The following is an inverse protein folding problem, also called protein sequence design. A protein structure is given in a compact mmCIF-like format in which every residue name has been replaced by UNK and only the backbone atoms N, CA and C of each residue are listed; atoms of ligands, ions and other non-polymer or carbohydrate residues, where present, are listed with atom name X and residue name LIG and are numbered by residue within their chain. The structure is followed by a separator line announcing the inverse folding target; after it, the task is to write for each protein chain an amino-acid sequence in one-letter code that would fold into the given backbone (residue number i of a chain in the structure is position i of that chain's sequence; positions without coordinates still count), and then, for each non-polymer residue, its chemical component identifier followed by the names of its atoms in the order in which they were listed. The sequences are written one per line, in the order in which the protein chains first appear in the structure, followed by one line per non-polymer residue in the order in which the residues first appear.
data_IF_178025490706
#
_entry.id   IF_178025490706
#
_cell.length_a   1.000
_cell.length_b   1.000
_cell.length_c   1.000
_cell.angle_alpha   90.00
_cell.angle_beta   90.00
_cell.angle_gamma   90.00
#
_symmetry.space_group_name_H-M   'P 1'
#
loop_
_entity.id
_entity.type
_entity.pdbx_description
1 polymer ?
#
# COMPACT_ATOMS: atom_id res chain seq x y z
N UNK A 1 0.98 95.94 -25.12
CA UNK A 1 1.14 94.71 -24.47
C UNK A 1 1.44 94.56 -23.30
N UNK A 2 0.57 93.85 -22.99
CA UNK A 2 0.94 93.39 -21.54
C UNK A 2 1.03 91.93 -21.32
N UNK A 3 2.06 91.61 -20.77
CA UNK A 3 2.82 90.38 -20.33
C UNK A 3 2.03 89.73 -19.30
N UNK A 4 1.08 89.03 -19.61
CA UNK A 4 0.50 87.80 -18.81
C UNK A 4 1.72 86.88 -17.89
N UNK A 5 1.93 87.40 -16.56
CA UNK A 5 3.31 87.14 -15.61
C UNK A 5 2.29 85.84 -14.86
N UNK A 6 2.42 84.84 -15.33
CA UNK A 6 1.77 83.38 -14.90
C UNK A 6 2.93 82.85 -13.70
N UNK A 7 2.29 82.87 -12.72
CA UNK A 7 2.69 82.79 -11.38
C UNK A 7 2.36 81.55 -10.79
N UNK A 8 3.38 80.28 -10.65
CA UNK A 8 2.80 78.90 -10.23
C UNK A 8 2.15 79.06 -8.86
N UNK A 9 1.37 78.49 -8.77
CA UNK A 9 0.88 78.29 -7.18
C UNK A 9 1.83 77.55 -6.34
N UNK A 10 1.94 77.67 -5.29
CA UNK A 10 2.68 77.40 -4.09
C UNK A 10 1.90 75.96 -3.81
N UNK A 11 2.69 74.60 -3.53
CA UNK A 11 2.27 73.70 -3.00
C UNK A 11 1.76 74.03 -1.38
N UNK A 12 -0.07 73.85 -1.34
CA UNK A 12 -0.72 73.81 -0.04
C UNK A 12 0.39 72.94 0.90
N UNK A 13 1.41 73.48 2.23
CA UNK A 13 1.37 72.78 2.80
C UNK A 13 0.47 71.65 4.07
N UNK A 14 0.37 70.61 3.83
CA UNK A 14 -0.63 70.22 4.56
C UNK A 14 -0.47 70.28 5.63
N UNK A 15 -1.68 70.79 7.06
CA UNK A 15 -1.85 71.22 8.22
C UNK A 15 -1.43 69.72 9.40
N UNK A 16 -0.32 70.16 9.93
CA UNK A 16 0.20 69.52 10.92
C UNK A 16 -0.84 68.13 11.54
N UNK A 17 -2.19 68.39 11.78
CA UNK A 17 -2.76 67.28 12.24
C UNK A 17 -3.38 66.15 11.03
N UNK A 18 -3.04 67.10 9.31
CA UNK A 18 -3.17 65.87 8.31
C UNK A 18 -2.05 65.22 8.05
N UNK A 19 -1.08 65.72 8.38
CA UNK A 19 0.79 64.76 8.78
C UNK A 19 0.40 63.97 9.70
N UNK A 20 0.04 64.30 10.46
CA UNK A 20 0.02 63.14 12.39
C UNK A 20 -0.72 61.98 11.44
N UNK A 21 -2.21 62.31 11.04
CA UNK A 21 -3.12 61.44 11.09
C UNK A 21 -2.50 60.18 9.81
N UNK A 22 -1.98 60.58 8.67
CA UNK A 22 -1.29 59.92 7.58
C UNK A 22 -0.65 59.19 7.97
N UNK A 23 0.63 59.51 8.88
CA UNK A 23 1.79 59.37 9.89
C UNK A 23 1.67 58.31 10.50
N UNK A 24 0.19 58.40 11.21
CA UNK A 24 0.11 57.23 12.30
C UNK A 24 -1.38 56.25 11.82
N UNK A 25 -1.87 56.74 10.46
CA UNK A 25 -2.76 55.67 9.51
C UNK A 25 -1.82 54.55 8.83
N UNK A 26 -0.47 55.18 8.25
CA UNK A 26 0.87 54.82 7.72
C UNK A 26 1.38 53.87 8.43
N UNK A 27 1.86 54.33 9.99
CA UNK A 27 1.62 52.85 10.66
C UNK A 27 1.33 51.90 11.40
N UNK A 28 -0.25 52.21 11.42
CA UNK A 28 -1.35 51.05 11.59
C UNK A 28 -1.13 50.13 10.38
N UNK A 29 -1.52 50.48 9.03
CA UNK A 29 -1.72 50.21 7.94
C UNK A 29 -0.06 48.93 7.87
N UNK A 30 0.86 49.21 8.00
CA UNK A 30 2.51 48.57 7.68
C UNK A 30 2.52 47.65 9.11
N UNK A 31 1.86 48.23 10.28
CA UNK A 31 2.08 47.10 11.64
C UNK A 31 0.95 45.64 11.75
N UNK A 32 -0.38 46.37 10.68
CA UNK A 32 -1.25 45.38 10.49
C UNK A 32 -0.72 44.46 9.40
N UNK A 33 0.04 45.05 8.33
CA UNK A 33 0.43 43.84 7.29
C UNK A 33 1.73 43.15 7.99
N UNK A 34 2.57 43.42 8.68
CA UNK A 34 3.76 42.59 9.25
C UNK A 34 3.10 41.74 10.18
N UNK A 35 1.74 42.28 10.96
CA UNK A 35 1.53 41.27 11.95
C UNK A 35 0.75 40.08 11.42
N UNK A 36 0.56 40.08 10.07
CA UNK A 36 -0.66 39.18 9.27
C UNK A 36 0.37 38.56 8.58
N UNK A 37 1.46 39.13 8.04
CA UNK A 37 2.31 38.19 7.51
C UNK A 37 2.58 37.18 8.33
N UNK A 38 3.32 37.60 9.34
CA UNK A 38 4.04 36.58 10.18
C UNK A 38 2.66 35.76 10.88
N UNK A 39 1.61 35.93 11.46
CA UNK A 39 0.81 35.33 11.58
C UNK A 39 0.53 34.49 10.13
N UNK A 40 0.14 34.79 9.02
CA UNK A 40 0.22 33.63 8.03
C UNK A 40 1.18 32.41 8.21
N UNK A 41 2.28 33.14 7.92
CA UNK A 41 3.60 32.24 7.82
C UNK A 41 3.97 31.34 9.38
N UNK A 42 3.45 31.32 10.53
CA UNK A 42 3.32 30.68 11.35
C UNK A 42 2.39 29.90 10.99
N UNK A 43 1.01 30.17 10.68
CA UNK A 43 -0.07 29.46 10.28
C UNK A 43 0.27 28.03 9.89
N UNK A 44 0.99 28.71 8.43
CA UNK A 44 1.30 27.89 7.54
C UNK A 44 2.40 26.86 7.76
N UNK A 45 3.04 27.12 8.47
CA UNK A 45 4.01 26.14 9.03
C UNK A 45 4.11 25.11 9.99
N UNK A 46 2.63 25.64 10.77
CA UNK A 46 2.10 24.80 11.55
C UNK A 46 1.20 23.45 10.99
N UNK A 47 0.40 24.08 9.77
CA UNK A 47 -0.17 23.30 9.17
C UNK A 47 0.30 22.37 8.36
N UNK A 48 1.43 22.38 7.31
CA UNK A 48 2.28 21.84 7.06
C UNK A 48 2.86 20.78 8.05
N UNK A 49 2.91 21.08 8.98
CA UNK A 49 4.23 20.51 9.95
C UNK A 49 2.70 19.27 10.25
N UNK A 50 1.83 19.32 10.60
CA UNK A 50 1.08 18.50 11.16
C UNK A 50 0.71 17.71 10.04
N UNK A 51 0.16 18.51 8.56
CA UNK A 51 -0.05 17.12 7.86
C UNK A 51 1.12 16.69 7.29
N UNK A 52 2.49 16.63 7.84
CA UNK A 52 3.30 15.75 6.88
C UNK A 52 3.40 14.44 8.62
N UNK A 53 3.47 15.23 9.46
CA UNK A 53 3.26 13.75 10.81
C UNK A 53 2.33 12.79 10.57
N UNK A 54 0.90 13.55 10.14
CA UNK A 54 -0.29 13.25 9.67
C UNK A 54 -0.06 11.76 8.90
N UNK A 55 0.62 12.28 7.58
CA UNK A 55 0.95 11.44 6.55
C UNK A 55 1.97 10.42 6.95
N UNK A 56 3.16 10.59 7.71
CA UNK A 56 4.45 10.06 8.23
C UNK A 56 3.43 8.74 9.09
N UNK A 57 2.51 8.77 10.00
CA UNK A 57 2.00 7.94 10.62
C UNK A 57 1.14 6.74 9.64
N UNK A 58 0.66 7.81 8.85
CA UNK A 58 -0.29 6.92 7.67
C UNK A 58 0.10 6.08 6.95
N UNK A 59 1.74 6.30 6.58
CA UNK A 59 2.49 5.30 5.69
C UNK A 59 3.16 4.21 6.73
N UNK A 60 3.85 4.77 8.07
CA UNK A 60 3.97 3.56 8.80
C UNK A 60 3.08 2.90 8.98
N UNK A 61 1.78 2.97 9.81
CA UNK A 61 0.68 2.12 9.44
C UNK A 61 0.50 1.26 8.45
N UNK A 62 0.60 1.96 7.89
CA UNK A 62 -0.03 1.16 6.07
C UNK A 62 1.09 -0.26 5.72
N UNK A 63 2.73 0.52 6.36
CA UNK A 63 3.70 -0.63 5.88
C UNK A 63 3.64 -1.48 7.26
N UNK A 64 3.31 -1.37 8.52
CA UNK A 64 2.94 -2.63 9.67
C UNK A 64 1.85 -3.19 9.25
N UNK A 65 0.51 -2.81 8.73
CA UNK A 65 -0.02 -3.81 8.22
C UNK A 65 -0.02 -4.52 7.31
N UNK A 66 0.67 -4.38 5.73
CA UNK A 66 1.08 -4.95 4.97
C UNK A 66 2.22 -5.86 5.62
N UNK A 67 3.08 -5.73 6.36
CA UNK A 67 3.96 -6.67 7.27
C UNK A 67 3.33 -7.32 8.10
N UNK A 68 2.13 -7.52 8.74
CA UNK A 68 1.90 -8.21 9.54
C UNK A 68 0.72 -9.42 8.44
N UNK A 69 0.12 -9.01 7.47
CA UNK A 69 -0.38 -9.29 6.59
C UNK A 69 0.19 -10.19 5.82
N UNK A 70 1.36 -10.22 5.06
CA UNK A 70 2.19 -11.06 4.93
C UNK A 70 2.89 -12.52 5.76
N UNK A 71 3.20 -11.32 7.09
CA UNK A 71 3.51 -12.38 7.99
C UNK A 71 2.58 -13.37 8.55
N UNK A 72 1.42 -13.16 8.32
CA UNK A 72 -0.49 -14.13 8.64
C UNK A 72 0.41 -15.24 7.74
N UNK A 73 0.48 -14.97 6.42
CA UNK A 73 0.27 -15.81 5.37
C UNK A 73 1.27 -16.68 5.21
N UNK A 74 2.37 -16.01 5.59
CA UNK A 74 3.57 -16.96 5.73
C UNK A 74 3.40 -17.92 6.69
N UNK A 75 3.01 -17.47 8.43
CA UNK A 75 2.55 -18.60 9.12
C UNK A 75 1.43 -19.51 9.25
N UNK A 76 0.11 -19.00 8.29
CA UNK A 76 -0.50 -19.91 7.52
C UNK A 76 -0.07 -20.98 6.48
N UNK A 77 0.73 -20.88 5.76
CA UNK A 77 1.20 -21.92 5.22
C UNK A 77 2.00 -23.13 5.48
N UNK A 78 2.99 -22.29 6.69
CA UNK A 78 4.05 -23.03 7.22
C UNK A 78 2.51 -24.22 8.37
N UNK A 79 1.80 -23.40 9.24
CA UNK A 79 0.85 -24.24 9.65
C UNK A 79 0.01 -25.42 9.14
N UNK A 80 -0.12 -24.71 8.01
CA UNK A 80 -1.00 -26.18 6.96
C UNK A 80 0.29 -27.02 7.02
N UNK A 81 0.74 -26.51 6.38
CA UNK A 81 2.20 -27.42 5.76
C UNK A 81 2.72 -28.85 6.80
N UNK A 82 3.02 -28.55 8.13
CA UNK A 82 3.36 -29.40 9.23
C UNK A 82 2.71 -30.21 10.10
N UNK A 83 0.86 -29.78 9.14
CA UNK A 83 -0.06 -30.74 9.88
C UNK A 83 -0.38 -32.40 9.66
N UNK A 84 0.32 -32.46 10.47
CA UNK A 84 0.75 -33.99 10.33
C UNK A 84 -0.84 -34.90 10.14
N UNK A 85 -1.85 -34.64 10.63
CA UNK A 85 -3.14 -35.17 10.38
C UNK A 85 -3.34 -34.86 8.99
N UNK A 86 -3.66 -33.35 8.63
CA UNK A 86 -3.88 -33.24 7.15
C UNK A 86 -3.38 -34.16 6.31
N UNK A 87 -2.01 -34.61 5.98
CA UNK A 87 -0.86 -35.01 5.26
C UNK A 87 -1.06 -36.76 5.64
N UNK A 88 -1.35 -37.28 6.43
CA UNK A 88 -1.35 -38.69 6.74
C UNK A 88 -2.15 -39.55 5.51
N UNK A 89 -2.94 -38.91 4.93
CA UNK A 89 -3.96 -39.82 3.86
C UNK A 89 -3.57 -39.53 2.28
N UNK A 90 -2.00 -38.69 2.71
CA UNK A 90 -1.83 -38.41 1.26
C UNK A 90 -2.32 -36.35 1.10
N UNK A 91 -1.66 -36.51 -0.55
CA UNK A 91 -1.71 -35.19 -0.99
C UNK A 91 -3.03 -34.60 -1.48
N UNK A 92 -3.65 -36.04 -2.13
CA UNK A 92 -4.73 -35.08 -2.44
C UNK A 92 -6.01 -35.99 -1.71
N UNK A 93 -5.83 -36.15 -0.89
CA UNK A 93 -7.18 -36.97 -0.05
C UNK A 93 -7.81 -35.80 0.49
N UNK A 94 -8.91 -36.33 0.71
CA UNK A 94 -10.42 -35.42 0.78
C UNK A 94 -10.05 -34.06 1.81
N UNK A 95 -9.92 -34.48 3.13
CA UNK A 95 -9.64 -33.88 4.19
C UNK A 95 -8.44 -32.68 3.54
N UNK A 96 -7.30 -32.90 2.49
CA UNK A 96 -6.65 -31.68 2.01
C UNK A 96 -7.59 -30.78 1.48
N UNK A 97 -8.09 -30.81 0.42
CA UNK A 97 -9.32 -29.95 -0.69
C UNK A 97 -10.05 -29.95 0.34
N UNK A 98 -10.70 -30.01 1.65
CA UNK A 98 -11.95 -29.29 2.45
C UNK A 98 -10.60 -28.41 3.40
N UNK A 99 -9.65 -28.69 3.74
CA UNK A 99 -8.96 -27.76 4.45
C UNK A 99 -8.26 -26.64 3.50
N UNK A 100 -7.82 -26.97 2.21
CA UNK A 100 -7.47 -25.75 1.22
C UNK A 100 -8.80 -25.01 1.12
N UNK A 101 -10.08 -25.36 0.76
CA UNK A 101 -11.39 -24.60 0.53
C UNK A 101 -11.65 -23.79 1.80
N UNK A 102 -11.46 -24.12 3.01
CA UNK A 102 -11.70 -23.48 4.22
C UNK A 102 -10.86 -22.38 4.48
N UNK A 103 -9.20 -22.54 4.33
CA UNK A 103 -8.67 -21.62 4.59
C UNK A 103 -8.76 -20.96 3.15
N UNK A 104 -9.45 -21.08 1.99
CA UNK A 104 -9.80 -19.80 0.65
C UNK A 104 -11.00 -19.30 1.11
N UNK A 105 -11.97 -19.93 1.94
CA UNK A 105 -13.04 -19.09 2.51
C UNK A 105 -13.09 -18.12 3.70
N UNK A 106 -12.05 -18.61 4.23
CA UNK A 106 -11.79 -17.43 5.55
C UNK A 106 -10.67 -16.44 4.91
N UNK A 107 -9.96 -16.41 4.22
CA UNK A 107 -8.79 -15.27 3.18
C UNK A 107 -9.24 -15.41 1.50
N UNK A 108 -10.67 -14.57 1.48
CA UNK A 108 -10.88 -14.26 0.17
C UNK A 108 -9.61 -13.84 -0.58
N UNK A 109 -8.49 -13.03 -0.24
CA UNK A 109 -7.32 -12.78 -1.07
C UNK A 109 -6.45 -13.71 -1.60
N UNK A 110 -6.56 -15.28 -0.99
CA UNK A 110 -5.66 -16.41 -1.55
C UNK A 110 -6.55 -16.89 -2.76
N UNK A 111 -6.51 -16.71 -3.65
CA UNK A 111 -6.79 -16.90 -5.08
C UNK A 111 -6.40 -18.13 -5.55
N UNK A 112 -5.40 -19.07 -5.24
CA UNK A 112 -5.46 -19.64 -5.22
C UNK A 112 -3.80 -20.63 -4.20
N UNK A 113 -5.01 -22.23 -3.57
CA UNK A 113 -3.78 -22.65 -2.81
C UNK A 113 -3.58 -24.25 -3.47
N UNK A 114 -2.37 -24.35 -3.44
CA UNK A 114 -2.29 -25.71 -4.03
C UNK A 114 -0.54 -26.26 -3.60
N UNK A 115 -1.32 -27.42 -3.49
CA UNK A 115 0.15 -29.09 -3.53
C UNK A 115 0.34 -29.80 -4.55
N UNK A 116 1.95 -29.31 -4.74
CA UNK A 116 2.90 -30.11 -5.43
C UNK A 116 3.50 -30.92 -5.01
N UNK A 117 3.84 -32.48 -5.75
CA UNK A 117 4.78 -33.60 -5.02
C UNK A 117 6.24 -32.93 -5.22
N UNK A 118 7.05 -33.87 -5.51
CA UNK A 118 8.41 -33.66 -5.24
C UNK A 118 8.87 -33.80 -6.69
N UNK A 119 8.43 -34.01 -7.62
CA UNK A 119 8.60 -33.77 -9.05
C UNK A 119 7.99 -32.24 -9.52
N UNK A 120 7.03 -32.24 -9.18
CA UNK A 120 6.59 -30.60 -9.21
C UNK A 120 5.25 -30.45 -10.12
N UNK A 121 4.82 -31.55 -9.73
CA UNK A 121 3.47 -31.90 -10.25
C UNK A 121 2.00 -31.47 -9.27
N UNK A 122 1.71 -30.50 -9.51
CA UNK A 122 0.27 -30.22 -8.76
C UNK A 122 -0.77 -31.72 -8.50
N UNK A 123 -1.12 -31.52 -7.20
CA UNK A 123 -1.55 -32.82 -6.65
C UNK A 123 -3.26 -32.86 -6.24
N UNK A 124 -3.22 -31.70 -5.46
CA UNK A 124 -4.07 -30.82 -5.35
C UNK A 124 -4.81 -29.34 -5.16
N UNK A 125 -5.58 -28.85 -5.69
CA UNK A 125 -5.62 -27.16 -5.79
C UNK A 125 -7.22 -26.73 -5.60
N UNK A 126 -7.32 -26.02 -4.79
CA UNK A 126 -8.60 -24.82 -5.27
C UNK A 126 -8.86 -24.80 -6.73
N UNK A 127 -10.23 -25.22 -6.84
CA UNK A 127 -11.31 -25.24 -7.77
C UNK A 127 -10.54 -25.98 -9.07
N UNK A 128 -9.63 -26.58 -8.22
CA UNK A 128 -8.86 -27.99 -9.38
C UNK A 128 -8.23 -27.05 -10.07
N UNK A 129 -7.85 -26.09 -10.26
CA UNK A 129 -6.83 -25.20 -11.16
C UNK A 129 -5.65 -25.45 -11.04
N UNK A 130 -4.99 -25.84 -12.62
CA UNK A 130 -3.21 -26.65 -12.88
C UNK A 130 -3.33 -27.94 -12.02
N UNK A 131 -3.96 -28.66 -12.03
CA UNK A 131 -4.46 -30.21 -11.68
C UNK A 131 -3.47 -30.82 -12.45
N UNK A 132 -2.59 -31.55 -12.06
CA UNK A 132 -1.56 -32.63 -13.20
C UNK A 132 -0.84 -31.49 -13.85
N UNK A 133 -0.48 -30.32 -13.69
CA UNK A 133 0.47 -29.29 -14.57
C UNK A 133 1.97 -29.09 -13.32
N UNK A 134 2.66 -28.93 -14.29
CA UNK A 134 4.47 -29.42 -13.65
C UNK A 134 4.18 -27.74 -13.08
N UNK A 135 4.76 -27.57 -12.17
CA UNK A 135 5.20 -26.19 -11.77
C UNK A 135 6.93 -26.35 -10.88
N UNK A 136 7.13 -27.19 -11.76
CA UNK A 136 9.26 -27.55 -11.21
C UNK A 136 9.66 -26.48 -10.98
N UNK A 137 9.81 -25.87 -12.21
CA UNK A 137 10.25 -23.89 -12.83
C UNK A 137 9.65 -22.88 -12.16
N UNK A 138 8.58 -23.29 -11.42
CA UNK A 138 8.89 -22.48 -10.45
C UNK A 138 9.45 -21.70 -9.47
N UNK A 139 9.72 -20.16 -8.89
CA UNK A 139 10.54 -19.96 -7.94
C UNK A 139 10.00 -20.36 -6.80
N UNK A 140 8.88 -20.02 -6.67
CA UNK A 140 7.87 -20.54 -5.46
C UNK A 140 8.27 -22.28 -4.68
N UNK A 141 8.45 -23.11 -5.74
CA UNK A 141 8.34 -24.17 -5.99
C UNK A 141 9.31 -24.59 -5.05
N UNK A 142 10.78 -24.22 -5.97
CA UNK A 142 12.01 -24.47 -5.60
C UNK A 142 12.75 -24.11 -4.63
N UNK A 143 11.87 -23.18 -3.80
CA UNK A 143 12.53 -22.06 -2.39
C UNK A 143 11.75 -22.70 -1.52
N UNK A 144 10.14 -23.21 -2.11
CA UNK A 144 9.45 -23.84 -0.95
C UNK A 144 9.65 -25.55 -0.42
N UNK A 145 10.58 -26.01 -1.28
CA UNK A 145 11.09 -27.52 -0.45
C UNK A 145 12.43 -27.01 0.22
N UNK A 146 12.71 -25.91 0.09
CA UNK A 146 13.90 -25.59 0.76
C UNK A 146 13.60 -25.32 2.50
N UNK A 147 11.95 -24.67 2.77
CA UNK A 147 11.79 -23.61 3.76
C UNK A 147 10.66 -23.46 3.83
N UNK A 148 10.06 -22.38 4.47
CA UNK A 148 9.26 -21.26 4.71
C UNK A 148 9.66 -20.34 3.69
N UNK A 149 8.49 -19.83 2.68
CA UNK A 149 9.18 -18.70 1.53
C UNK A 149 8.07 -17.85 1.18
N UNK A 150 8.58 -16.82 1.47
CA UNK A 150 7.63 -15.52 1.00
C UNK A 150 8.42 -15.17 -0.52
N UNK A 151 7.58 -15.04 -1.88
CA UNK A 151 8.24 -14.43 -2.94
C UNK A 151 7.64 -12.94 -2.79
N UNK A 152 8.14 -12.13 -4.19
CA UNK A 152 8.13 -11.23 -4.33
C UNK A 152 7.05 -10.70 -5.10
N UNK A 153 6.27 -9.49 -5.37
CA UNK A 153 5.22 -8.90 -6.03
C UNK A 153 5.25 -9.47 -7.75
N UNK A 154 4.48 -10.27 -7.99
CA UNK A 154 4.91 -10.67 -9.51
C UNK A 154 3.57 -10.65 -10.15
N UNK A 155 3.76 -10.26 -11.65
CA UNK A 155 2.63 -10.68 -12.31
C UNK A 155 2.19 -11.95 -12.20
N UNK A 156 0.89 -12.46 -12.37
CA UNK A 156 -0.13 -13.96 -12.90
C UNK A 156 0.55 -14.41 -13.91
N UNK A 157 1.00 -15.50 -14.65
CA UNK A 157 1.45 -16.06 -15.42
C UNK A 157 0.59 -16.89 -16.07
N UNK A 158 0.55 -18.05 -15.40
CA UNK A 158 -0.70 -19.06 -15.81
C UNK A 158 -2.13 -18.99 -15.10
N UNK A 159 -2.41 -18.94 -13.45
CA UNK A 159 -3.62 -18.27 -12.97
C UNK A 159 -4.34 -16.92 -13.85
N UNK A 160 -3.38 -16.10 -14.00
CA UNK A 160 -3.94 -14.94 -15.06
C UNK A 160 -5.31 -15.41 -16.24
N UNK A 161 -5.24 -16.61 -16.40
CA UNK A 161 -6.33 -16.94 -17.63
C UNK A 161 -7.24 -17.87 -16.62
N UNK A 162 -7.28 -17.99 -15.72
CA UNK A 162 -7.95 -19.14 -14.89
C UNK A 162 -8.86 -18.48 -13.93
N UNK A 163 -8.34 -17.54 -13.70
CA UNK A 163 -8.86 -16.47 -12.58
C UNK A 163 -9.87 -15.45 -12.97
N UNK A 164 -10.83 -14.95 -12.36
CA UNK A 164 -11.56 -13.94 -13.07
C UNK A 164 -11.05 -12.45 -13.06
N UNK A 165 -11.49 -11.62 -13.85
CA UNK A 165 -10.22 -10.59 -13.83
C UNK A 165 -10.08 -9.52 -11.87
N UNK A 166 -9.38 -8.64 -12.39
CA UNK A 166 -9.57 -8.12 -11.17
C UNK A 166 -10.59 -6.84 -10.95
N UNK A 167 -10.71 -6.62 -9.37
CA UNK A 167 -12.05 -5.49 -9.92
C UNK A 167 -11.27 -4.55 -9.99
N UNK A 168 -9.92 -4.15 -9.60
CA UNK A 168 -9.55 -2.81 -10.06
C UNK A 168 -9.33 -2.56 -12.33
N UNK A 169 -9.42 -4.07 -12.63
CA UNK A 169 -9.23 -3.57 -13.90
C UNK A 169 -7.80 -3.88 -14.65
N UNK A 170 -6.70 -3.79 -13.30
CA UNK A 170 -5.56 -3.79 -13.45
C UNK A 170 -5.16 -5.05 -13.58
N UNK A 171 -3.78 -5.70 -14.41
CA UNK A 171 -3.24 -7.05 -14.26
C UNK A 171 -3.01 -7.72 -13.16
N UNK A 172 -3.98 -8.63 -12.68
CA UNK A 172 -3.08 -9.00 -11.54
C UNK A 172 -1.76 -9.73 -11.09
N UNK A 173 -1.64 -9.21 -9.84
CA UNK A 173 -0.25 -9.66 -9.50
C UNK A 173 -0.44 -10.49 -7.94
N UNK A 174 0.70 -11.30 -7.99
CA UNK A 174 0.58 -12.40 -6.75
C UNK A 174 1.77 -11.97 -5.75
N UNK A 175 1.44 -12.16 -4.60
CA UNK A 175 2.73 -12.70 -3.76
C UNK A 175 2.53 -14.42 -3.10
N UNK A 176 3.98 -15.23 -3.23
CA UNK A 176 3.55 -16.43 -3.44
C UNK A 176 3.93 -16.63 -2.08
N UNK A 177 3.61 -17.78 -1.33
CA UNK A 177 3.72 -18.05 -0.09
C UNK A 177 4.21 -19.48 -0.13
N UNK A 178 4.97 -20.38 0.30
CA UNK A 178 4.81 -21.65 0.04
C UNK A 178 6.01 -22.62 1.46
N UNK A 179 5.57 -23.65 1.22
CA UNK A 179 6.18 -24.47 2.91
C UNK A 179 6.20 -25.92 2.14
N UNK A 180 7.73 -26.41 2.82
CA UNK A 180 7.67 -28.31 2.43
C UNK A 180 6.27 -28.83 3.56
N UNK A 181 5.50 -29.68 2.90
CA UNK A 181 4.85 -30.46 3.82
C UNK A 181 5.43 -31.73 4.11
N UNK A 182 5.98 -31.46 5.88
CA UNK A 182 6.22 -32.36 6.11
C UNK A 182 5.20 -33.49 6.75
N UNK A 183 5.69 -35.10 6.53
CA UNK A 183 4.80 -36.27 7.00
C UNK A 183 6.09 -36.99 7.51
N UNK A 184 5.98 -38.16 8.69
CA UNK A 184 7.00 -38.86 9.21
C UNK A 184 8.54 -38.55 8.63
N UNK A 185 8.34 -36.92 9.04
CA UNK A 185 9.90 -36.16 9.23
C UNK A 185 10.44 -36.23 7.57
N UNK A 186 10.14 -36.29 6.65
CA UNK A 186 10.17 -35.95 5.60
C UNK A 186 9.34 -35.29 4.67
N UNK A 187 10.14 -34.46 3.89
CA UNK A 187 9.71 -34.01 2.67
C UNK A 187 8.61 -34.49 2.00
N UNK A 188 7.45 -34.50 1.27
CA UNK A 188 6.97 -34.99 0.73
C UNK A 188 6.49 -34.14 -0.22
N UNK A 189 6.50 -32.76 -0.26
CA UNK A 189 5.93 -31.86 -1.54
C UNK A 189 6.03 -30.90 -0.84
N UNK A 190 5.41 -29.42 -1.65
CA UNK A 190 5.25 -28.32 -1.15
C UNK A 190 3.40 -27.82 -1.23
N UNK A 191 3.45 -27.25 -0.44
CA UNK A 191 2.41 -26.29 0.10
C UNK A 191 2.45 -25.34 -0.45
N UNK A 192 1.60 -24.36 -1.48
CA UNK A 192 1.50 -23.27 -1.94
C UNK A 192 0.33 -22.37 -1.81
N UNK A 193 0.20 -21.09 -1.22
CA UNK A 193 -0.65 -20.02 -1.79
C UNK A 193 -0.29 -18.46 -2.53
N UNK A 194 -1.14 -18.34 -3.04
CA UNK A 194 -0.80 -17.11 -4.70
C UNK A 194 -2.02 -16.29 -3.80
N UNK A 195 -1.09 -15.44 -3.05
CA UNK A 195 -2.45 -14.22 -2.35
C UNK A 195 -2.27 -12.89 -3.95
N UNK A 196 -3.70 -12.69 -3.89
CA UNK A 196 -4.07 -11.25 -4.63
C UNK A 196 -3.08 -10.33 -3.74
N UNK A 197 -2.35 -9.48 -4.70
CA UNK A 197 -2.01 -7.76 -4.17
C UNK A 197 -2.91 -6.99 -4.13
N UNK A 198 -4.12 -7.03 -4.44
CA UNK A 198 -5.33 -6.42 -4.49
C UNK A 198 -5.58 -6.08 -3.13
N UNK A 199 -5.37 -6.97 -1.80
CA UNK A 199 -5.47 -6.60 -0.86
C UNK A 199 -4.74 -5.06 -0.54
N UNK A 200 -3.73 -5.11 -0.85
CA UNK A 200 -2.50 -4.04 -0.58
C UNK A 200 -3.40 -2.34 -0.43
N UNK A 201 -4.47 -2.75 -1.97
CA UNK A 201 -5.02 -1.30 -1.95
C UNK A 201 -5.84 -1.15 -0.73
N UNK A 202 -6.39 -1.94 -0.60
CA UNK A 202 -7.96 -2.21 0.88
C UNK A 202 -7.09 -1.64 1.96
N UNK A 203 -5.72 -1.62 2.47
CA UNK A 203 -5.25 -1.92 3.44
C UNK A 203 -4.83 -0.26 3.15
N UNK A 204 -4.45 0.62 1.92
CA UNK A 204 -3.98 1.69 1.76
C UNK A 204 -5.11 2.62 1.62
N UNK A 205 -6.07 1.93 1.33
CA UNK A 205 -7.46 3.07 1.34
C UNK A 205 -8.26 3.07 2.60
N UNK A 206 -7.94 1.81 3.15
CA UNK A 206 -8.51 2.33 4.99
C UNK A 206 -7.57 3.02 5.74
N UNK A 207 -6.65 3.38 5.21
CA UNK A 207 -5.79 4.32 6.23
C UNK A 207 -5.20 5.88 5.52
N UNK A 208 -5.86 6.27 4.38
CA UNK A 208 -6.09 7.39 3.64
C UNK A 208 -6.98 8.20 4.72
N UNK A 209 -6.97 9.76 4.96
CA UNK A 209 -7.67 10.32 5.41
C UNK A 209 -8.72 11.33 4.47
N UNK A 210 -9.91 11.15 4.60
CA UNK A 210 -10.94 11.03 3.80
C UNK A 210 -11.03 12.29 2.48
N UNK A 211 -9.79 13.33 3.29
CA UNK A 211 -9.54 14.52 2.10
C UNK A 211 -8.17 14.30 1.25
N UNK A 212 -8.30 12.82 1.60
CA UNK A 212 -6.93 12.89 0.67
C UNK A 212 -7.15 12.54 -0.97
N UNK A 213 -8.64 12.24 -1.01
CA UNK A 213 -8.91 12.16 -2.90
C UNK A 213 -9.24 13.72 -2.82
N UNK A 214 -9.26 14.56 -2.29
CA UNK A 214 -9.91 15.76 -2.89
C UNK A 214 -8.42 16.62 -2.90
N UNK A 215 -6.93 15.86 -2.20
CA UNK A 215 -5.83 16.70 -2.25
C UNK A 215 -5.28 16.09 -3.65
N UNK A 216 -5.95 14.83 -4.53
CA UNK A 216 -4.69 13.61 -4.66
C UNK A 216 -3.79 12.93 -4.75
N UNK A 217 -4.01 12.53 -3.63
CA UNK A 217 -2.73 12.22 -2.38
C UNK A 217 -2.45 10.90 -2.70
N UNK A 218 -1.51 10.33 -3.45
CA UNK A 218 -1.04 9.24 -4.21
C UNK A 218 -0.26 8.39 -2.74
N UNK A 219 0.19 6.98 -2.41
CA UNK A 219 0.62 6.21 -1.80
C UNK A 219 1.44 5.58 -2.33
N UNK A 220 2.90 5.33 -2.85
CA UNK A 220 3.25 4.65 -3.43
C UNK A 220 4.21 3.45 -2.46
N UNK A 221 4.14 2.26 -3.05
CA UNK A 221 5.22 1.25 -2.35
C UNK A 221 6.14 0.91 -3.13
N UNK A 222 7.13 0.88 -2.63
CA UNK A 222 8.45 0.55 -3.13
C UNK A 222 9.14 -1.03 -2.77
N UNK A 223 10.16 -1.43 -3.50
CA UNK A 223 10.26 -2.90 -3.72
C UNK A 223 12.03 -2.30 -2.79
N UNK A 224 12.55 -3.36 -2.31
CA UNK A 224 14.07 -3.09 -1.50
C UNK A 224 15.00 -2.72 -2.07
N UNK A 225 14.63 -2.43 -3.69
CA UNK A 225 15.46 -1.61 -4.51
C UNK A 225 14.97 -0.31 -4.93
N UNK A 226 14.00 0.03 -4.15
CA UNK A 226 13.34 1.35 -4.82
C UNK A 226 12.86 1.66 -6.02
N UNK A 227 12.19 0.73 -6.71
CA UNK A 227 11.36 0.35 -7.34
C UNK A 227 10.05 -0.22 -7.27
#
# INVERSE_FOLDING_TARGET
MCANVNIPARPRRASLRTQIAVVFGLLVIVLGLLLSTLLSDMLRQHLQKQAGVSLELAARNAAKMLANGLQDRSREVQVLSQSTPLWAHGLQSPMVHQAMARSQAIHPHSLWIGVADLDGVVRAATGDMLLGQSVKERPWFSQGLRGVHVGDVHPAKLLAKLLPPSASGEPQRFVDFSAPIVRDGQTVGVLAIHGSWDWTREVIESLLPPWAAERQLQLFIFDSQGQ
#
